data_IF_476458760919
#
_entry.id   IF_476458760919
#
_cell.length_a   1.000
_cell.length_b   1.000
_cell.length_c   1.000
_cell.angle_alpha   90.00
_cell.angle_beta   90.00
_cell.angle_gamma   90.00
#
_symmetry.space_group_name_H-M   'P 1'
#
loop_
_entity.id
_entity.type
_entity.pdbx_description
1 polymer ?
#
# COMPACT_ATOMS: atom_id res chain seq x y z
N UNK A 1 -17.32 6.14 8.00
CA UNK A 1 -18.14 4.87 7.26
C UNK A 1 -17.17 4.14 7.43
N UNK A 2 -16.48 2.95 8.37
CA UNK A 2 -15.49 2.19 8.35
C UNK A 2 -15.89 1.02 7.01
N UNK A 3 -15.67 1.62 5.67
CA UNK A 3 -15.42 0.16 4.94
C UNK A 3 -14.10 -0.82 5.38
N UNK A 4 -14.80 -2.13 5.88
CA UNK A 4 -14.17 -3.08 6.16
C UNK A 4 -13.94 -3.58 4.83
N UNK A 5 -12.33 -3.69 4.66
CA UNK A 5 -11.59 -4.39 3.39
C UNK A 5 -11.55 -5.76 3.43
N UNK A 6 -12.56 -6.06 2.88
CA UNK A 6 -13.33 -7.74 3.34
C UNK A 6 -12.50 -7.96 1.35
N UNK A 7 -11.22 -7.50 0.96
CA UNK A 7 -10.75 -8.13 0.07
C UNK A 7 -10.14 -9.64 0.55
N UNK A 8 -11.00 -11.16 -0.25
CA UNK A 8 -10.00 -12.31 -0.12
C UNK A 8 -8.71 -11.67 -0.68
N UNK A 9 -8.08 -11.41 -0.14
CA UNK A 9 -6.77 -10.53 -0.51
C UNK A 9 -6.13 -12.01 -0.81
N UNK A 10 -6.09 -12.38 -2.13
CA UNK A 10 -5.17 -13.12 -2.39
C UNK A 10 -3.76 -12.46 -2.67
N UNK A 11 -2.84 -11.77 -1.55
CA UNK A 11 -1.85 -11.10 -1.79
C UNK A 11 -0.97 -11.82 -2.53
N UNK A 12 -0.31 -11.69 -3.89
CA UNK A 12 0.73 -11.96 -4.44
C UNK A 12 1.69 -11.28 -3.76
N UNK A 13 1.94 -12.08 -2.63
CA UNK A 13 3.19 -12.06 -1.71
C UNK A 13 4.34 -12.73 -2.20
N UNK A 14 4.92 -12.62 -2.94
CA UNK A 14 6.36 -12.29 -2.71
C UNK A 14 7.29 -13.67 -1.86
N UNK A 15 6.83 -14.55 -2.86
CA UNK A 15 7.68 -15.76 -2.82
C UNK A 15 7.96 -15.88 -4.20
N UNK A 16 9.76 -16.16 -4.08
CA UNK A 16 10.31 -16.09 -6.01
C UNK A 16 9.26 -17.54 -6.05
N UNK A 17 8.65 -17.97 -6.02
CA UNK A 17 7.95 -19.49 -6.35
C UNK A 17 6.43 -19.40 -6.06
N UNK A 18 5.54 -18.77 -5.57
CA UNK A 18 4.52 -18.70 -5.28
C UNK A 18 3.80 -17.44 -4.29
N UNK A 19 2.64 -17.73 -4.46
CA UNK A 19 1.74 -16.80 -2.74
C UNK A 19 1.41 -17.34 -1.59
N UNK A 20 0.91 -16.68 -0.83
CA UNK A 20 0.50 -17.37 0.49
C UNK A 20 -1.39 -16.91 0.24
N UNK A 21 -1.95 -17.62 0.57
CA UNK A 21 -3.20 -17.90 0.33
C UNK A 21 -3.86 -17.52 1.96
N UNK A 22 -4.67 -16.56 1.99
CA UNK A 22 -5.42 -15.77 3.20
C UNK A 22 -6.91 -16.29 3.19
N UNK A 23 -7.57 -16.78 3.47
CA UNK A 23 -9.28 -16.66 3.94
C UNK A 23 -9.58 -16.52 5.19
N UNK A 24 -10.53 -15.35 5.33
CA UNK A 24 -11.22 -14.76 5.88
C UNK A 24 -10.19 -14.36 7.45
N UNK A 25 -8.86 -13.57 7.19
CA UNK A 25 -7.83 -13.41 7.71
C UNK A 25 -7.29 -14.77 8.03
N UNK A 26 -7.27 -15.92 7.64
CA UNK A 26 -6.58 -16.99 8.35
C UNK A 26 -5.72 -17.60 7.28
N UNK A 27 -3.99 -17.67 7.19
CA UNK A 27 -3.43 -18.39 6.68
C UNK A 27 -3.72 -19.99 6.15
N UNK A 28 -4.58 -19.74 4.76
CA UNK A 28 -4.72 -21.03 4.34
C UNK A 28 -3.55 -22.10 3.70
N UNK A 29 -2.30 -21.43 3.45
CA UNK A 29 -0.89 -21.78 2.95
C UNK A 29 -0.46 -21.00 1.89
N UNK A 30 1.12 -21.69 1.66
CA UNK A 30 1.71 -20.64 0.31
C UNK A 30 1.62 -22.13 -0.75
N UNK A 31 1.30 -21.36 -1.94
CA UNK A 31 0.47 -22.15 -3.22
C UNK A 31 1.62 -21.62 -4.14
N UNK A 32 2.16 -22.50 -4.95
CA UNK A 32 2.33 -22.40 -6.03
C UNK A 32 1.30 -21.47 -7.43
N UNK A 33 1.21 -20.72 -8.16
CA UNK A 33 0.69 -20.08 -8.97
C UNK A 33 -0.30 -21.44 -9.62
N UNK A 34 0.20 -22.53 -10.04
CA UNK A 34 -0.64 -23.77 -10.66
C UNK A 34 -1.24 -23.97 -9.48
N UNK A 35 -0.92 -24.53 -8.31
CA UNK A 35 -1.53 -25.17 -7.10
C UNK A 35 -2.77 -24.22 -6.75
N UNK A 36 -2.56 -22.95 -6.66
CA UNK A 36 -3.57 -21.57 -6.26
C UNK A 36 -4.77 -21.63 -7.63
N UNK A 37 -4.37 -21.90 -8.66
CA UNK A 37 -5.39 -22.02 -10.11
C UNK A 37 -6.35 -23.57 -10.07
N UNK A 38 -5.57 -24.58 -9.06
CA UNK A 38 -6.40 -25.42 -9.48
C UNK A 38 -7.32 -25.83 -7.94
N UNK A 39 -7.06 -25.12 -7.22
CA UNK A 39 -7.87 -24.76 -5.70
C UNK A 39 -9.15 -23.65 -5.39
N UNK A 40 -9.01 -22.64 -6.38
CA UNK A 40 -9.18 -21.42 -6.51
C UNK A 40 -10.61 -21.29 -6.14
N UNK A 41 -11.32 -22.23 -6.78
CA UNK A 41 -13.34 -22.49 -6.81
C UNK A 41 -13.70 -22.64 -5.44
N UNK A 42 -12.94 -23.80 -4.90
CA UNK A 42 -12.82 -24.14 -3.32
C UNK A 42 -12.98 -23.30 -2.49
N UNK A 43 -12.46 -22.04 -3.29
CA UNK A 43 -12.93 -20.92 -2.05
C UNK A 43 -14.28 -20.18 -2.35
N UNK A 44 -15.18 -20.55 -3.30
CA UNK A 44 -16.24 -19.76 -3.59
C UNK A 44 -16.98 -19.90 -2.27
N UNK A 45 -17.27 -20.99 -1.78
CA UNK A 45 -18.35 -20.96 -0.38
C UNK A 45 -17.76 -19.94 0.85
N UNK A 46 -16.49 -19.04 1.16
CA UNK A 46 -16.28 -18.88 2.14
C UNK A 46 -16.38 -17.43 1.37
N UNK A 47 -16.07 -17.18 -0.14
CA UNK A 47 -16.61 -15.79 -0.69
C UNK A 47 -17.83 -15.56 -0.56
N UNK A 48 -18.91 -15.84 -1.06
CA UNK A 48 -20.51 -16.42 -0.81
C UNK A 48 -20.94 -16.00 0.43
N UNK A 49 -20.14 -16.96 1.32
CA UNK A 49 -20.60 -16.11 3.22
C UNK A 49 -20.15 -15.00 3.30
N UNK A 50 -18.76 -14.46 2.69
CA UNK A 50 -18.95 -12.96 2.89
C UNK A 50 -19.87 -12.28 2.08
N UNK A 51 -19.65 -12.05 1.38
CA UNK A 51 -20.51 -11.98 0.35
C UNK A 51 -21.75 -11.38 0.74
N UNK A 52 -23.09 -12.44 1.00
CA UNK A 52 -24.19 -12.61 2.04
C UNK A 52 -24.16 -11.80 3.52
N UNK A 53 -22.69 -11.58 4.13
CA UNK A 53 -22.99 -11.39 5.62
C UNK A 53 -23.04 -9.89 5.09
N UNK A 54 -22.19 -9.58 4.07
CA UNK A 54 -22.31 -7.65 3.56
C UNK A 54 -23.90 -7.18 3.22
N UNK A 55 -24.57 -8.55 2.14
CA UNK A 55 -25.60 -8.19 1.87
C UNK A 55 -26.90 -7.98 2.74
N UNK A 56 -26.60 -8.40 4.35
CA UNK A 56 -27.71 -8.48 5.02
C UNK A 56 -27.07 -6.99 6.06
N UNK A 57 -25.84 -6.19 5.33
CA UNK A 57 -25.78 -4.97 6.22
C UNK A 57 -25.82 -3.85 5.07
N UNK A 58 -25.91 -4.08 3.95
CA UNK A 58 -25.75 -2.94 3.22
C UNK A 58 -26.63 -2.93 1.77
N UNK A 59 -27.17 -1.67 1.32
CA UNK A 59 -28.45 -1.60 0.51
C UNK A 59 -27.86 -1.26 -1.13
N UNK A 60 -26.60 -1.24 -0.81
CA UNK A 60 -25.39 -1.37 -2.51
C UNK A 60 -24.36 -2.01 -1.86
N UNK A 61 -23.42 -2.86 -2.74
CA UNK A 61 -22.77 -3.25 -2.53
C UNK A 61 -21.69 -3.22 -4.16
N UNK A 62 -20.36 -2.70 -3.92
CA UNK A 62 -19.84 -2.33 -5.18
C UNK A 62 -17.88 -3.72 -5.29
N UNK A 63 -18.34 -4.21 -6.43
CA UNK A 63 -17.36 -5.00 -6.21
C UNK A 63 -16.63 -4.83 -7.44
N UNK A 64 -14.99 -4.61 -6.89
CA UNK A 64 -13.60 -4.52 -7.75
C UNK A 64 -13.16 -5.59 -8.42
N UNK A 65 -13.07 -5.96 -9.61
CA UNK A 65 -12.14 -7.14 -10.31
C UNK A 65 -10.91 -6.59 -9.79
N UNK A 66 -10.18 -7.75 -10.49
CA UNK A 66 -8.43 -7.78 -10.32
C UNK A 66 -8.14 -8.11 -11.52
N UNK A 67 -7.16 -7.66 -12.18
CA UNK A 67 -6.15 -7.40 -13.49
C UNK A 67 -7.44 -7.11 -14.78
N UNK A 68 -7.29 -7.93 -15.61
CA UNK A 68 -8.52 -7.63 -16.48
C UNK A 68 -9.08 -8.56 -16.82
N UNK A 69 -11.26 -8.50 -17.16
CA UNK A 69 -11.37 -9.87 -17.57
C UNK A 69 -11.47 -10.22 -18.75
N UNK A 70 -10.24 -9.78 -19.83
CA UNK A 70 -9.89 -10.34 -21.03
C UNK A 70 -8.96 -11.05 -20.92
N UNK A 71 -7.98 -11.97 -19.81
CA UNK A 71 -7.59 -12.41 -19.33
C UNK A 71 -7.93 -14.31 -19.84
N UNK A 72 -8.28 -14.24 -21.15
CA UNK A 72 -8.93 -15.30 -21.78
C UNK A 72 -8.50 -16.76 -21.36
N UNK A 73 -7.17 -17.16 -21.28
CA UNK A 73 -5.95 -18.19 -20.78
C UNK A 73 -6.36 -18.27 -19.19
N UNK A 74 -6.90 -17.68 -18.52
CA UNK A 74 -7.21 -17.70 -17.14
C UNK A 74 -8.69 -17.56 -16.86
N UNK A 75 -9.80 -17.84 -17.88
CA UNK A 75 -11.15 -17.37 -17.57
C UNK A 75 -11.98 -18.58 -17.12
N UNK A 76 -11.30 -20.07 -17.15
CA UNK A 76 -11.76 -21.31 -16.65
C UNK A 76 -12.19 -20.92 -15.43
N UNK A 77 -11.04 -20.50 -14.72
CA UNK A 77 -11.35 -20.34 -13.03
C UNK A 77 -11.48 -19.02 -12.69
N UNK A 78 -11.74 -18.21 -13.01
CA UNK A 78 -12.42 -17.00 -12.68
C UNK A 78 -13.57 -17.14 -11.24
N UNK A 79 -13.18 -16.64 -10.45
CA UNK A 79 -13.60 -16.62 -8.97
C UNK A 79 -13.93 -14.67 -9.00
N UNK A 80 -12.77 -13.55 -9.68
CA UNK A 80 -12.76 -12.80 -9.48
C UNK A 80 -13.69 -11.21 -10.08
N UNK A 81 -13.48 -11.26 -11.33
CA UNK A 81 -14.26 -10.41 -12.35
C UNK A 81 -15.70 -11.03 -12.92
N UNK A 82 -15.62 -11.60 -14.13
CA UNK A 82 -16.67 -12.04 -14.61
C UNK A 82 -17.06 -13.30 -13.66
N UNK A 83 -16.41 -13.83 -13.32
CA UNK A 83 -16.72 -15.18 -12.48
C UNK A 83 -17.59 -15.03 -11.05
N UNK A 84 -16.92 -13.60 -10.33
CA UNK A 84 -18.02 -13.13 -9.48
C UNK A 84 -19.11 -12.30 -9.62
N UNK A 85 -19.14 -11.43 -11.00
CA UNK A 85 -20.12 -11.22 -11.71
C UNK A 85 -21.33 -12.49 -11.44
N UNK A 86 -21.02 -13.42 -12.06
CA UNK A 86 -21.91 -14.20 -12.44
C UNK A 86 -22.46 -14.70 -10.98
N UNK A 87 -21.76 -15.46 -9.86
CA UNK A 87 -22.17 -15.96 -8.71
C UNK A 87 -22.74 -15.19 -7.69
N UNK A 88 -22.68 -13.89 -7.93
CA UNK A 88 -23.69 -12.65 -7.44
C UNK A 88 -24.64 -12.16 -8.58
N UNK A 89 -25.09 -12.20 -9.37
CA UNK A 89 -25.55 -12.11 -10.67
C UNK A 89 -25.91 -10.14 -10.45
N UNK A 90 -24.61 -9.93 -10.75
CA UNK A 90 -23.97 -8.46 -10.51
C UNK A 90 -24.34 -8.16 -12.09
N UNK A 91 -24.84 -6.61 -12.52
CA UNK A 91 -24.48 -5.93 -13.67
C UNK A 91 -23.07 -5.02 -13.56
N UNK A 92 -22.56 -4.67 -14.58
CA UNK A 92 -21.28 -4.72 -14.83
C UNK A 92 -21.06 -3.35 -15.66
N UNK A 93 -20.00 -2.59 -14.72
CA UNK A 93 -19.59 -1.28 -15.50
C UNK A 93 -17.84 -1.55 -15.79
N UNK A 94 -17.60 -1.61 -17.08
CA UNK A 94 -16.84 -1.60 -17.78
C UNK A 94 -15.70 -0.30 -17.50
N UNK A 95 -14.44 -0.39 -16.69
CA UNK A 95 -14.05 1.00 -16.77
C UNK A 95 -12.52 0.69 -17.44
N UNK A 96 -12.01 1.93 -18.57
CA UNK A 96 -10.95 1.81 -19.79
C UNK A 96 -10.33 2.93 -19.42
N UNK A 97 -8.52 2.96 -18.97
CA UNK A 97 -7.70 3.79 -18.82
C UNK A 97 -7.23 4.12 -20.34
N UNK A 98 -7.45 4.95 -20.49
CA UNK A 98 -7.30 6.60 -21.78
C UNK A 98 -6.05 6.66 -21.54
N UNK A 99 -5.33 7.35 -20.60
CA UNK A 99 -3.99 7.81 -20.50
C UNK A 99 -2.96 7.40 -21.20
N UNK A 100 -3.08 6.01 -20.92
CA UNK A 100 -2.19 4.92 -21.26
C UNK A 100 -2.17 4.85 -23.25
N UNK A 101 -2.99 4.95 -23.86
CA UNK A 101 -3.59 5.14 -24.77
C UNK A 101 -4.47 3.85 -25.57
N UNK A 102 -4.89 3.45 -26.55
CA UNK A 102 -5.70 2.56 -26.83
C UNK A 102 -6.84 2.42 -26.43
N UNK A 103 -7.50 3.23 -25.39
CA UNK A 103 -8.66 2.70 -24.78
C UNK A 103 -10.06 2.09 -25.80
N UNK A 104 -10.39 2.00 -26.83
CA UNK A 104 -11.20 1.84 -27.66
C UNK A 104 -10.77 0.65 -28.01
N UNK A 105 -9.93 0.03 -28.26
CA UNK A 105 -8.81 -0.89 -28.43
C UNK A 105 -9.72 -2.13 -27.30
N UNK A 106 -9.43 -1.31 -26.29
CA UNK A 106 -9.11 -1.71 -25.16
C UNK A 106 -10.56 -2.65 -24.28
N UNK A 107 -11.68 -1.42 -24.72
CA UNK A 107 -13.23 -1.66 -24.50
C UNK A 107 -13.93 -2.63 -25.40
N UNK A 108 -13.49 -2.31 -26.62
CA UNK A 108 -13.69 -3.31 -27.13
C UNK A 108 -13.60 -4.49 -27.53
N UNK A 109 -12.21 -4.77 -27.25
CA UNK A 109 -11.37 -6.22 -27.20
C UNK A 109 -11.77 -6.61 -26.37
N UNK A 110 -11.79 -6.48 -25.43
CA UNK A 110 -12.48 -6.62 -23.64
C UNK A 110 -13.93 -7.37 -23.83
N UNK A 111 -14.81 -6.91 -24.37
CA UNK A 111 -16.36 -6.84 -24.95
C UNK A 111 -16.40 -8.16 -25.64
N UNK A 112 -15.64 -8.12 -26.90
CA UNK A 112 -15.18 -9.24 -28.21
C UNK A 112 -14.96 -10.59 -26.98
N UNK A 113 -13.93 -10.35 -26.34
CA UNK A 113 -13.05 -11.83 -26.37
C UNK A 113 -14.38 -12.26 -25.00
N UNK A 114 -14.95 -11.66 -24.60
CA UNK A 114 -16.38 -12.16 -23.01
C UNK A 114 -17.12 -13.05 -24.29
N UNK A 115 -17.35 -14.39 -23.13
CA UNK A 115 -18.86 -14.93 -23.57
C UNK A 115 -19.68 -14.84 -23.82
N UNK A 116 -21.16 -14.72 -23.99
CA UNK A 116 -22.95 -14.13 -24.76
C UNK A 116 -22.50 -13.72 -23.39
N UNK A 117 -22.59 -14.66 -22.21
CA UNK A 117 -23.84 -14.21 -20.68
C UNK A 117 -22.70 -13.38 -20.16
N UNK A 118 -21.58 -13.15 -20.00
CA UNK A 118 -20.59 -12.41 -19.86
C UNK A 118 -20.48 -10.86 -20.47
N UNK A 119 -20.53 -10.85 -21.47
CA UNK A 119 -20.76 -9.82 -22.44
C UNK A 119 -22.39 -9.45 -22.22
N UNK A 120 -23.30 -10.10 -21.82
CA UNK A 120 -24.52 -9.49 -21.85
C UNK A 120 -24.63 -9.02 -19.76
N UNK A 121 -23.80 -9.35 -18.74
CA UNK A 121 -23.48 -8.41 -18.30
C UNK A 121 -23.24 -7.07 -17.81
N UNK A 122 -22.44 -6.90 -19.29
CA UNK A 122 -21.71 -5.53 -19.49
C UNK A 122 -22.70 -4.45 -19.61
N UNK A 123 -23.12 -3.55 -18.56
CA UNK A 123 -24.19 -2.76 -19.30
C UNK A 123 -24.21 -1.15 -19.53
N UNK A 124 -22.45 -0.89 -19.33
CA UNK A 124 -22.22 0.75 -19.38
C UNK A 124 -20.44 -0.07 -19.70
N UNK A 125 -19.84 1.18 -20.00
CA UNK A 125 -18.84 1.57 -20.24
C UNK A 125 -17.93 2.74 -19.78
N UNK A 126 -17.15 3.36 -19.20
CA UNK A 126 -16.50 3.86 -18.85
C UNK A 126 -15.21 4.44 -19.05
N UNK A 127 -14.68 5.19 -19.46
CA UNK A 127 -13.39 6.13 -20.48
C UNK A 127 -13.05 7.06 -19.08
N UNK A 128 -11.82 6.25 -18.54
CA UNK A 128 -11.49 7.29 -17.79
C UNK A 128 -10.00 7.80 -17.51
N UNK A 129 -9.79 8.84 -16.78
CA UNK A 129 -8.38 10.01 -17.01
C UNK A 129 -8.50 10.57 -18.31
N UNK A 130 -9.46 10.98 -18.95
CA UNK A 130 -9.23 11.50 -20.07
C UNK A 130 -9.12 13.22 -19.52
N UNK A 131 -8.20 13.40 -20.87
CA UNK A 131 -7.21 15.17 -20.79
C UNK A 131 -7.70 15.63 -22.47
N UNK A 132 -8.32 16.75 -21.78
CA UNK A 132 -8.39 17.77 -23.26
C UNK A 132 -9.93 17.81 -23.63
N UNK A 133 -10.27 18.18 -24.85
CA UNK A 133 -11.45 18.49 -25.56
C UNK A 133 -11.95 17.38 -25.58
N UNK A 134 -13.10 17.20 -24.93
CA UNK A 134 -14.31 15.94 -25.05
C UNK A 134 -14.96 16.09 -26.30
N UNK A 135 -15.09 16.77 -27.16
CA UNK A 135 -15.94 17.30 -28.47
C UNK A 135 -14.99 16.37 -29.64
N UNK A 136 -13.97 16.14 -29.08
CA UNK A 136 -12.78 15.41 -30.30
C UNK A 136 -12.65 14.03 -29.59
N UNK A 137 -13.33 13.50 -28.28
CA UNK A 137 -13.67 11.93 -28.08
C UNK A 137 -14.75 11.67 -28.55
N UNK A 138 -16.17 12.23 -28.75
CA UNK A 138 -17.17 12.49 -28.87
C UNK A 138 -17.58 11.36 -29.99
N UNK A 139 -17.06 11.66 -31.40
CA UNK A 139 -17.42 10.75 -32.02
C UNK A 139 -16.83 9.54 -32.21
N UNK A 140 -15.67 8.94 -31.39
CA UNK A 140 -14.87 7.96 -30.81
C UNK A 140 -16.20 7.32 -30.00
N UNK A 141 -16.55 7.76 -29.48
CA UNK A 141 -17.95 7.16 -28.57
C UNK A 141 -18.92 6.61 -29.00
N UNK A 142 -19.26 6.97 -30.23
CA UNK A 142 -20.35 6.98 -30.79
C UNK A 142 -20.24 5.87 -31.57
N UNK A 143 -18.99 5.73 -32.15
CA UNK A 143 -18.86 4.52 -32.67
C UNK A 143 -17.98 3.46 -32.15
N UNK A 144 -17.99 3.62 -30.30
CA UNK A 144 -17.43 2.53 -29.55
C UNK A 144 -18.95 1.67 -29.50
N UNK A 145 -19.71 2.86 -29.20
CA UNK A 145 -21.51 2.02 -28.48
C UNK A 145 -22.28 1.51 -30.00
N UNK A 146 -21.67 1.66 -31.02
CA UNK A 146 -22.14 1.60 -32.58
C UNK A 146 -21.42 -0.50 -32.83
N UNK A 147 -20.41 -0.14 -32.60
CA UNK A 147 -19.84 -1.99 -32.37
C UNK A 147 -20.12 -2.45 -30.83
N UNK A 148 -20.46 -1.80 -30.14
CA UNK A 148 -20.26 -2.35 -28.91
C UNK A 148 -21.86 -3.20 -28.18
N UNK A 149 -22.77 -2.01 -28.50
CA UNK A 149 -24.16 -2.02 -28.63
C UNK A 149 -24.02 -2.29 -26.64
N UNK A 150 -23.33 -1.62 -26.34
CA UNK A 150 -23.20 -1.25 -24.76
C UNK A 150 -23.00 0.12 -24.88
N UNK A 151 -23.81 1.45 -24.07
CA UNK A 151 -23.43 2.83 -23.53
C UNK A 151 -22.69 3.28 -22.96
N UNK A 152 -21.87 4.33 -23.35
CA UNK A 152 -20.68 4.69 -22.73
C UNK A 152 -21.83 5.47 -21.76
N UNK A 153 -21.63 5.03 -20.67
CA UNK A 153 -22.57 5.59 -18.98
C UNK A 153 -21.68 7.23 -18.79
N UNK A 154 -20.26 7.25 -19.14
CA UNK A 154 -19.27 8.39 -18.72
C UNK A 154 -18.16 8.12 -18.96
N UNK A 155 -17.06 9.72 -19.08
CA UNK A 155 -15.69 9.64 -19.43
C UNK A 155 -15.58 10.91 -18.15
N UNK A 156 -14.99 10.25 -17.11
CA UNK A 156 -14.15 10.75 -16.39
C UNK A 156 -12.86 11.50 -16.38
N UNK A 157 -12.82 12.58 -16.13
CA UNK A 157 -11.54 13.71 -16.51
C UNK A 157 -10.44 13.27 -15.33
N UNK A 158 -9.38 13.26 -16.18
CA UNK A 158 -7.92 13.12 -15.25
C UNK A 158 -7.69 13.99 -14.03
N UNK A 159 -8.19 13.64 -12.81
CA UNK A 159 -7.79 14.54 -11.71
C UNK A 159 -6.76 14.61 -11.23
N UNK A 160 -6.46 15.62 -10.63
CA UNK A 160 -5.30 15.86 -9.65
C UNK A 160 -5.74 15.76 -8.00
N UNK A 161 -6.00 14.45 -8.00
CA UNK A 161 -5.93 14.19 -6.85
C UNK A 161 -5.20 13.21 -5.74
N UNK A 162 -4.83 13.05 -4.59
CA UNK A 162 -3.91 12.66 -3.83
C UNK A 162 -4.87 11.75 -2.79
N UNK A 163 -5.48 10.45 -3.62
CA UNK A 163 -5.83 9.70 -2.31
C UNK A 163 -4.79 8.34 -3.18
N UNK A 164 -4.94 7.62 -1.58
CA UNK A 164 -3.47 6.48 -1.51
C UNK A 164 -3.13 5.88 -3.01
N UNK A 165 -2.22 5.61 -3.12
CA UNK A 165 -1.58 4.51 -4.40
C UNK A 165 -1.71 3.24 -3.80
N UNK A 166 -2.35 2.27 -4.40
CA UNK A 166 -2.27 0.66 -3.85
C UNK A 166 -1.08 0.26 -5.18
N UNK A 167 -0.40 0.42 -5.92
CA UNK A 167 0.73 0.09 -6.52
C UNK A 167 2.21 0.54 -6.35
N UNK A 168 3.12 0.16 -6.24
CA UNK A 168 4.15 0.51 -6.12
C UNK A 168 4.75 0.73 -7.13
N UNK A 169 4.34 0.94 -8.53
CA UNK A 169 4.65 1.96 -9.79
C UNK A 169 4.12 3.09 -9.86
N UNK A 170 4.16 3.45 -9.24
CA UNK A 170 3.28 5.36 -9.05
C UNK A 170 4.53 5.98 -9.36
N UNK A 171 3.70 7.11 -9.90
CA UNK A 171 4.93 8.51 -10.71
C UNK A 171 5.00 9.10 -9.37
N UNK A 172 4.98 9.16 -8.29
CA UNK A 172 5.14 9.86 -7.10
C UNK A 172 7.10 9.77 -7.05
N UNK A 173 7.82 8.17 -7.28
CA UNK A 173 9.20 8.26 -7.36
C UNK A 173 9.83 9.22 -8.28
N UNK A 174 9.20 9.97 -9.35
CA UNK A 174 9.86 10.23 -10.06
C UNK A 174 9.75 12.03 -9.51
N UNK A 175 8.91 12.23 -8.92
CA UNK A 175 8.70 13.64 -8.49
C UNK A 175 10.14 14.28 -8.14
N UNK A 176 10.16 15.60 -8.76
CA UNK A 176 11.60 16.18 -8.46
C UNK A 176 10.68 17.63 -7.21
N UNK A 177 11.07 17.07 -5.66
CA UNK A 177 10.61 17.96 -5.01
C UNK A 177 11.80 18.85 -4.69
N UNK A 178 11.11 20.32 -4.39
CA UNK A 178 12.23 21.53 -3.98
C UNK A 178 12.67 20.62 -2.56
N UNK A 179 13.94 21.02 -1.46
CA UNK A 179 13.96 20.78 -0.76
C UNK A 179 13.65 21.62 0.48
N UNK A 180 12.20 21.49 1.52
CA UNK A 180 11.63 21.81 2.40
C UNK A 180 12.68 22.41 3.59
N UNK A 181 11.90 22.80 4.39
CA UNK A 181 12.98 23.40 5.83
C UNK A 181 13.05 22.39 6.53
N UNK A 182 12.24 20.74 6.29
CA UNK A 182 13.08 19.41 7.12
C UNK A 182 12.65 18.92 5.62
N UNK A 183 13.94 17.78 5.44
CA UNK A 183 14.05 16.92 4.45
C UNK A 183 14.21 15.79 4.93
N UNK A 184 13.00 14.99 4.43
CA UNK A 184 12.91 13.37 4.94
C UNK A 184 13.13 12.75 3.66
N UNK A 185 14.04 11.38 3.42
CA UNK A 185 14.78 10.98 2.92
C UNK A 185 13.90 9.20 2.56
N UNK A 186 13.13 8.70 1.96
CA UNK A 186 12.71 7.36 2.16
C UNK A 186 13.92 6.41 0.83
N UNK A 187 14.55 5.40 1.29
CA UNK A 187 14.88 4.80 0.34
C UNK A 187 14.78 3.75 -0.18
N UNK A 188 14.10 4.39 -1.64
CA UNK A 188 13.74 3.79 -2.66
C UNK A 188 14.30 2.11 -2.76
N UNK A 189 14.07 1.35 -2.14
CA UNK A 189 14.62 -0.09 -2.74
C UNK A 189 13.85 -0.35 -3.81
N UNK A 190 14.37 -1.81 -4.64
CA UNK A 190 14.17 -2.35 -5.53
C UNK A 190 12.69 -2.77 -5.69
N UNK A 191 12.43 -3.54 -4.26
CA UNK A 191 11.35 -4.05 -3.82
C UNK A 191 10.56 -3.46 -2.80
N UNK A 192 10.37 -2.15 -2.86
CA UNK A 192 9.53 -1.64 -1.98
C UNK A 192 8.72 -1.76 -1.91
N UNK A 193 7.82 -1.92 -0.39
CA UNK A 193 6.78 -1.86 0.11
C UNK A 193 5.87 -1.13 1.23
N UNK A 194 4.65 -1.05 0.70
CA UNK A 194 3.97 -0.47 1.77
C UNK A 194 4.58 1.35 2.20
N UNK A 195 5.09 2.04 0.92
CA UNK A 195 5.54 3.09 0.91
C UNK A 195 4.30 4.23 0.98
N UNK A 196 3.45 3.85 1.57
CA UNK A 196 2.35 4.68 1.83
C UNK A 196 2.50 4.94 3.16
N UNK A 197 3.01 4.37 4.26
CA UNK A 197 3.67 4.61 5.49
C UNK A 197 3.89 6.08 5.71
N UNK A 198 4.65 6.85 4.94
CA UNK A 198 5.28 7.71 4.37
C UNK A 198 4.52 9.11 3.96
N UNK A 199 3.49 8.42 3.46
CA UNK A 199 2.47 9.70 3.28
C UNK A 199 1.91 11.06 4.05
N UNK A 200 1.68 10.41 5.38
CA UNK A 200 1.82 11.78 6.32
C UNK A 200 2.93 13.18 6.72
N UNK A 201 3.90 12.51 6.02
CA UNK A 201 4.93 13.29 5.73
C UNK A 201 4.91 14.72 4.79
N UNK A 202 4.41 14.46 3.52
CA UNK A 202 4.06 14.90 2.38
C UNK A 202 3.10 15.80 2.78
N UNK A 203 2.45 15.83 3.59
CA UNK A 203 1.02 16.81 4.19
C UNK A 203 1.27 17.75 4.87
N UNK A 204 2.74 17.88 5.43
CA UNK A 204 3.18 19.18 6.58
C UNK A 204 4.23 19.84 5.99
N UNK A 205 3.16 21.42 5.64
CA UNK A 205 4.00 22.46 5.13
C UNK A 205 5.26 22.48 5.42
N UNK A 206 6.27 22.84 4.79
CA UNK A 206 7.73 23.12 5.04
C UNK A 206 8.65 21.48 5.22
N UNK A 207 7.93 20.80 5.20
CA UNK A 207 8.75 19.23 4.87
C UNK A 207 8.62 18.68 3.77
N UNK A 208 9.85 18.49 3.02
CA UNK A 208 9.90 17.56 1.82
C UNK A 208 10.07 15.81 2.01
N UNK A 209 9.53 15.18 1.87
CA UNK A 209 9.67 13.57 1.17
C UNK A 209 10.44 13.61 0.31
N UNK A 210 11.62 12.68 -0.31
CA UNK A 210 11.82 12.35 -1.18
C UNK A 210 12.21 10.76 -1.23
N UNK A 211 12.15 10.19 -2.24
CA UNK A 211 12.34 8.78 -2.55
C UNK A 211 13.60 8.90 -3.31
N UNK A 212 15.18 8.08 -3.15
CA UNK A 212 16.05 8.57 -3.37
C UNK A 212 16.72 6.86 -3.29
N UNK A 213 17.39 6.27 -4.48
CA UNK A 213 17.43 5.50 -5.33
C UNK A 213 19.24 5.56 -5.31
N UNK A 214 19.97 6.37 -5.22
CA UNK A 214 21.38 6.66 -4.90
C UNK A 214 21.85 7.97 -4.41
N UNK A 215 23.47 7.49 -4.24
CA UNK A 215 24.00 8.41 -2.62
C UNK A 215 23.88 10.26 -3.40
N UNK A 216 23.71 10.11 -4.72
CA UNK A 216 24.00 11.37 -5.18
C UNK A 216 22.44 12.14 -5.00
N UNK A 217 21.42 11.29 -5.13
CA UNK A 217 20.25 11.68 -4.46
C UNK A 217 19.89 12.05 -3.28
N UNK A 218 20.58 11.25 -2.36
CA UNK A 218 20.44 11.10 -0.77
C UNK A 218 20.82 12.85 0.13
N UNK A 219 21.88 13.30 -0.98
CA UNK A 219 22.07 14.43 -0.23
C UNK A 219 22.46 14.31 1.33
N UNK A 220 21.92 15.61 1.85
CA UNK A 220 22.49 15.72 3.72
C UNK A 220 20.67 15.63 3.65
N UNK A 221 19.48 14.73 4.39
CA UNK A 221 18.32 14.85 5.06
C UNK A 221 18.61 15.14 6.46
N UNK A 222 17.10 15.39 7.00
CA UNK A 222 17.11 16.00 8.53
C UNK A 222 16.94 14.04 9.02
N UNK A 223 15.98 13.03 8.12
CA UNK A 223 15.82 12.02 8.66
C UNK A 223 15.79 11.23 7.06
N UNK A 224 16.34 9.91 7.32
CA UNK A 224 16.43 9.02 6.65
C UNK A 224 15.67 7.57 6.52
N UNK A 225 14.36 7.03 5.93
CA UNK A 225 13.78 6.18 6.57
C UNK A 225 13.66 5.41 5.21
N UNK A 226 14.16 3.82 5.93
CA UNK A 226 13.96 2.61 5.54
C UNK A 226 12.81 1.59 5.43
N UNK A 227 12.28 1.44 3.88
CA UNK A 227 11.04 1.26 3.97
C UNK A 227 10.99 0.13 4.25
N UNK A 228 9.58 -0.67 4.33
CA UNK A 228 8.99 -2.13 4.12
C UNK A 228 9.70 -2.73 2.71
N UNK A 229 10.01 -3.63 2.61
CA UNK A 229 10.19 -4.56 1.18
C UNK A 229 9.95 -6.05 1.06
N UNK A 230 9.69 -6.53 0.04
CA UNK A 230 9.49 -7.85 -0.11
C UNK A 230 10.34 -9.06 -0.43
N UNK A 231 11.78 -8.76 -0.31
CA UNK A 231 12.93 -9.11 -0.16
C UNK A 231 14.24 -8.26 0.66
N UNK A 232 14.18 -8.55 2.37
CA UNK A 232 15.20 -7.75 2.95
C UNK A 232 16.61 -8.26 2.64
N UNK A 233 16.90 -9.00 2.49
CA UNK A 233 18.36 -9.92 2.52
C UNK A 233 18.59 -8.97 0.65
N UNK A 234 18.49 -9.51 -0.29
CA UNK A 234 18.44 -9.12 -1.69
C UNK A 234 18.51 -7.33 -1.80
N UNK A 235 17.81 -6.40 -1.21
CA UNK A 235 17.53 -5.32 -1.06
C UNK A 235 18.58 -4.36 -0.02
N UNK A 236 19.13 -5.29 0.87
CA UNK A 236 20.49 -4.81 2.02
C UNK A 236 21.40 -4.79 0.80
N UNK A 237 21.75 -6.12 0.04
CA UNK A 237 22.47 -6.51 -0.84
C UNK A 237 22.87 -5.07 -2.23
N UNK A 238 21.57 -4.77 -2.47
CA UNK A 238 21.05 -3.86 -3.18
C UNK A 238 21.84 -2.41 -3.02
N UNK A 239 22.17 -2.31 -1.62
CA UNK A 239 21.78 -1.05 -1.17
C UNK A 239 23.21 -0.83 -0.85
N UNK A 240 24.22 -2.04 -0.72
CA UNK A 240 25.52 -2.59 -0.21
C UNK A 240 26.59 -2.26 -1.70
N UNK A 241 25.76 -2.75 -2.81
CA UNK A 241 26.63 -2.40 -4.49
C UNK A 241 26.27 -1.19 -4.59
N UNK A 242 25.09 -0.44 -4.55
CA UNK A 242 25.34 1.40 -4.95
C UNK A 242 25.71 2.14 -4.08
N UNK A 243 25.89 1.93 -3.19
CA UNK A 243 26.61 2.41 -1.56
C UNK A 243 25.82 3.33 -0.62
N UNK A 244 24.39 2.65 -1.33
CA UNK A 244 23.51 3.81 0.05
C UNK A 244 23.90 3.24 1.18
N UNK A 245 24.24 1.79 1.65
CA UNK A 245 24.40 1.27 3.33
C UNK A 245 25.46 2.49 3.64
N UNK A 246 26.80 2.45 2.79
CA UNK A 246 27.82 3.38 3.33
C UNK A 246 27.15 4.58 3.65
N UNK A 247 26.45 5.23 2.81
CA UNK A 247 26.10 6.62 3.02
C UNK A 247 25.33 6.79 4.66
N UNK A 248 24.26 5.50 4.55
CA UNK A 248 23.36 5.85 5.59
C UNK A 248 24.26 5.33 6.61
N UNK A 249 25.04 4.55 6.67
CA UNK A 249 26.26 4.54 8.09
C UNK A 249 26.68 5.64 8.37
N UNK A 250 27.46 6.23 7.52
CA UNK A 250 27.79 7.84 7.42
C UNK A 250 26.92 9.00 8.31
N UNK A 251 25.57 8.78 7.62
CA UNK A 251 24.64 9.84 8.51
C UNK A 251 24.09 9.54 9.63
N UNK A 252 24.05 8.46 10.10
CA UNK A 252 24.02 8.04 11.37
C UNK A 252 25.14 8.03 12.55
N UNK A 253 26.54 7.83 11.63
CA UNK A 253 27.46 7.77 12.55
C UNK A 253 27.86 9.89 12.87
N UNK A 254 27.11 10.50 11.61
CA UNK A 254 26.67 12.24 11.73
C UNK A 254 25.59 12.82 13.28
N UNK A 255 25.13 11.54 13.66
CA UNK A 255 23.79 11.73 14.21
C UNK A 255 22.76 12.14 13.83
N UNK A 256 22.47 12.26 12.58
CA UNK A 256 21.05 11.76 11.40
C UNK A 256 19.79 11.34 12.34
N UNK A 257 18.91 10.67 12.13
CA UNK A 257 17.71 10.28 12.61
C UNK A 257 17.81 9.49 11.30
N UNK A 258 17.62 7.92 11.60
CA UNK A 258 17.32 7.31 10.78
C UNK A 258 16.29 6.22 11.46
N UNK A 259 15.14 5.87 10.48
CA UNK A 259 13.91 4.82 11.06
C UNK A 259 13.54 3.62 10.17
N UNK A 260 13.80 2.93 10.31
CA UNK A 260 13.12 1.48 9.86
C UNK A 260 11.78 0.82 10.14
N UNK A 261 10.82 0.56 8.80
CA UNK A 261 9.96 -0.08 8.96
C UNK A 261 10.03 -1.57 8.17
N UNK A 262 9.59 -2.58 9.09
CA UNK A 262 9.44 -3.80 8.81
C UNK A 262 10.76 -4.21 8.39
N UNK A 263 10.98 -4.31 6.51
CA UNK A 263 11.96 -4.88 6.33
C UNK A 263 13.23 -3.87 6.61
N UNK A 264 12.73 -2.63 6.76
CA UNK A 264 14.00 -1.54 6.60
C UNK A 264 14.57 -1.66 8.03
N UNK A 265 13.92 -2.07 8.92
CA UNK A 265 14.11 -2.04 10.25
C UNK A 265 14.48 -3.30 10.44
N UNK A 266 14.36 -4.71 10.18
CA UNK A 266 15.23 -6.06 9.69
C UNK A 266 16.67 -5.57 9.26
N UNK A 267 17.20 -5.07 8.58
CA UNK A 267 18.31 -4.15 7.56
C UNK A 267 19.11 -3.57 9.00
N UNK A 268 18.69 -3.13 9.77
CA UNK A 268 19.48 -2.55 11.02
C UNK A 268 20.07 -3.03 11.90
N UNK A 269 19.51 -4.31 11.88
CA UNK A 269 20.48 -5.51 12.65
C UNK A 269 21.64 -5.66 12.00
N UNK A 270 22.07 -6.64 13.32
CA UNK A 270 23.31 -7.34 13.05
C UNK A 270 23.20 -8.31 12.29
N UNK A 271 22.35 -9.42 12.26
CA UNK A 271 22.74 -10.22 11.20
C UNK A 271 21.07 -10.47 10.40
N UNK A 272 21.10 -11.21 9.59
CA UNK A 272 19.90 -11.48 8.76
C UNK A 272 20.19 -12.99 8.49
N UNK A 273 19.52 -13.95 8.91
CA UNK A 273 19.24 -15.56 8.95
C UNK A 273 18.13 -15.92 7.97
N UNK A 274 18.04 -16.38 6.99
CA UNK A 274 16.93 -17.22 6.16
C UNK A 274 17.52 -18.56 6.22
N UNK A 275 17.25 -19.38 7.22
CA UNK A 275 17.85 -20.84 7.10
C UNK A 275 16.62 -21.90 5.83
N UNK A 276 15.75 -21.25 6.23
CA UNK A 276 14.20 -21.92 5.47
C UNK A 276 14.20 -21.33 3.63
N UNK A 277 15.04 -20.43 3.42
CA UNK A 277 15.05 -19.89 1.71
C UNK A 277 13.54 -19.41 1.84
N UNK A 278 13.21 -18.43 2.82
CA UNK A 278 11.79 -17.83 2.75
C UNK A 278 11.75 -16.43 1.54
N UNK A 279 13.17 -16.03 2.02
CA UNK A 279 13.65 -15.22 1.04
C UNK A 279 14.91 -15.53 -0.17
N UNK A 280 16.35 -14.96 -0.28
CA UNK A 280 17.48 -15.14 -0.62
C UNK A 280 17.97 -16.41 0.21
N UNK A 281 17.84 -16.72 0.73
CA UNK A 281 18.61 -17.62 2.01
C UNK A 281 19.72 -17.56 2.39
N UNK A 282 20.37 -18.59 3.38
CA UNK A 282 21.73 -18.13 4.09
C UNK A 282 21.78 -17.12 4.88
N UNK A 283 22.67 -16.26 5.08
CA UNK A 283 22.98 -15.56 6.27
C UNK A 283 23.97 -14.36 5.85
N UNK A 284 23.32 -13.16 6.17
CA UNK A 284 24.17 -12.10 5.65
C UNK A 284 24.22 -10.81 6.72
N UNK A 285 25.03 -10.38 7.06
CA UNK A 285 25.57 -9.23 7.63
C UNK A 285 24.33 -7.90 7.55
N UNK A 286 23.72 -7.08 8.73
CA UNK A 286 22.84 -6.67 8.92
C UNK A 286 23.84 -4.98 8.69
N UNK A 287 23.15 -3.79 8.72
CA UNK A 287 23.77 -2.74 9.18
C UNK A 287 24.33 -2.26 10.52
N UNK A 288 24.09 -3.32 11.36
CA UNK A 288 24.87 -3.17 12.78
C UNK A 288 24.68 -1.73 13.55
N UNK A 289 23.82 -1.24 12.98
CA UNK A 289 22.55 0.08 14.00
C UNK A 289 21.97 -0.19 15.05
N UNK A 290 21.55 -1.11 15.08
CA UNK A 290 20.24 -1.60 16.35
C UNK A 290 21.50 -2.99 16.53
N UNK A 291 21.46 -2.77 17.99
CA UNK A 291 21.92 -4.59 18.55
C UNK A 291 20.98 -5.59 18.49
N UNK A 292 20.74 -6.08 17.43
CA UNK A 292 19.42 -7.22 17.46
C UNK A 292 19.93 -8.04 16.08
N UNK A 293 19.25 -9.78 16.25
CA UNK A 293 19.56 -10.68 15.12
C UNK A 293 17.73 -10.87 14.39
N UNK A 294 18.00 -11.28 13.33
CA UNK A 294 16.20 -11.49 12.67
C UNK A 294 17.00 -13.05 11.65
N UNK A 295 15.52 -13.81 12.20
CA UNK A 295 15.84 -15.14 11.82
C UNK A 295 14.53 -14.76 10.74
N UNK A 296 14.82 -14.90 9.34
CA UNK A 296 13.36 -15.30 8.72
C UNK A 296 12.02 -16.64 8.96
N UNK A 297 11.33 -16.93 9.19
CA UNK A 297 10.49 -17.97 9.70
C UNK A 297 9.84 -18.14 8.39
N UNK A 298 9.32 -19.46 9.17
CA UNK A 298 8.03 -19.57 7.07
C UNK A 298 6.72 -19.47 7.60
N UNK A 299 6.29 -18.39 8.50
CA UNK A 299 4.86 -18.07 9.11
C UNK A 299 4.70 -16.96 8.70
N UNK A 300 4.21 -16.41 8.77
CA UNK A 300 3.57 -14.62 8.63
C UNK A 300 3.13 -13.77 9.51
N UNK A 301 3.90 -13.03 10.52
CA UNK A 301 2.80 -12.59 11.68
C UNK A 301 1.77 -11.16 10.48
N UNK A 302 0.58 -11.71 10.70
CA UNK A 302 -0.33 -10.64 10.56
C UNK A 302 -1.42 -9.90 11.80
N UNK A 303 -1.31 -8.96 12.44
CA UNK A 303 -1.92 -8.46 13.73
C UNK A 303 -2.37 -6.71 13.14
N UNK A 304 -3.81 -6.57 13.99
CA UNK A 304 -3.88 -5.45 14.16
C UNK A 304 -3.04 -4.99 15.22
N UNK A 305 -2.36 -3.65 15.39
CA UNK A 305 -1.81 -3.20 16.13
C UNK A 305 -1.92 -1.85 16.73
N UNK A 306 -2.66 -1.54 17.92
CA UNK A 306 -2.74 -0.65 18.56
C UNK A 306 -1.83 -0.30 19.99
N UNK A 307 -1.16 0.73 19.92
CA UNK A 307 -0.18 0.94 21.16
C UNK A 307 0.00 2.33 21.43
N UNK A 308 1.57 2.75 21.93
CA UNK A 308 2.36 3.82 22.07
C UNK A 308 3.32 3.47 21.85
N UNK A 309 4.52 4.64 21.74
CA UNK A 309 5.66 5.09 21.52
C UNK A 309 5.90 4.84 23.03
N UNK A 310 7.29 3.96 23.41
CA UNK A 310 7.56 3.67 25.06
C UNK A 310 8.90 5.11 25.22
N UNK A 311 9.65 4.66 26.11
CA UNK A 311 10.88 5.79 26.72
C UNK A 311 11.46 6.25 25.08
N UNK A 312 11.74 7.23 24.56
CA UNK A 312 12.26 7.37 23.55
C UNK A 312 13.70 7.93 23.76
N UNK A 313 14.88 7.78 22.83
CA UNK A 313 16.08 8.50 23.48
C UNK A 313 16.42 9.41 21.95
N UNK A 314 17.77 9.91 22.20
CA UNK A 314 18.12 11.30 21.09
C UNK A 314 16.88 12.27 20.80
N UNK A 315 16.89 12.42 19.19
CA UNK A 315 16.05 12.97 18.67
C UNK A 315 15.17 13.28 18.82
N UNK A 316 14.31 12.22 19.03
CA UNK A 316 13.04 11.83 18.98
C UNK A 316 12.45 11.81 20.60
N UNK A 317 13.15 11.94 22.01
CA UNK A 317 12.55 11.58 23.18
C UNK A 317 11.45 12.69 22.96
N UNK A 318 11.10 13.47 22.49
CA UNK A 318 9.67 13.87 23.08
C UNK A 318 8.33 12.96 22.55
N UNK A 319 8.72 12.18 21.78
CA UNK A 319 7.18 11.00 21.11
C UNK A 319 6.78 9.78 22.09
N UNK A 320 7.77 10.04 23.64
CA UNK A 320 6.98 9.03 24.17
C UNK A 320 5.71 9.38 24.42
N UNK A 321 4.80 8.24 25.03
CA UNK A 321 3.57 8.16 25.46
C UNK A 321 2.52 8.41 24.02
N UNK A 322 2.96 9.15 22.94
CA UNK A 322 2.17 9.27 21.92
C UNK A 322 1.27 7.78 21.15
N UNK A 323 0.18 7.53 20.57
CA UNK A 323 -0.47 7.11 20.59
C UNK A 323 -0.44 6.49 19.09
N UNK A 324 -0.36 5.50 18.67
CA UNK A 324 -0.19 4.61 17.29
C UNK A 324 -1.33 3.67 17.40
N UNK A 325 -1.26 3.73 16.00
CA UNK A 325 -2.83 2.48 15.03
C UNK A 325 -1.72 2.22 13.70
N UNK A 326 -2.16 0.62 13.49
CA UNK A 326 -1.49 -0.11 12.42
C UNK A 326 -1.74 -1.36 12.13
N UNK A 327 -0.47 -1.91 11.71
CA UNK A 327 -0.47 -3.28 11.47
C UNK A 327 1.16 -4.12 11.52
N UNK A 328 0.83 -5.07 12.10
CA UNK A 328 2.31 -5.85 11.36
C UNK A 328 2.01 -6.71 10.51
N UNK A 329 3.05 -6.96 9.19
CA UNK A 329 3.03 -7.85 8.45
C UNK A 329 4.32 -8.47 7.94
N UNK A 330 4.80 -9.20 8.66
CA UNK A 330 6.38 -9.63 8.31
C UNK A 330 6.14 -11.07 8.34
N UNK A 331 7.60 -11.87 8.14
CA UNK A 331 8.26 -13.06 8.08
C UNK A 331 9.02 -13.42 8.86
N UNK A 332 9.98 -12.50 9.71
CA UNK A 332 11.09 -12.37 10.32
C UNK A 332 10.55 -12.18 11.81
N UNK A 333 11.54 -13.14 12.86
CA UNK A 333 11.72 -13.22 14.10
C UNK A 333 12.51 -12.48 14.67
N UNK A 334 12.66 -10.77 15.20
CA UNK A 334 14.01 -10.30 15.58
C UNK A 334 14.07 -10.44 17.02
N UNK A 335 15.13 -10.31 17.47
CA UNK A 335 15.93 -10.35 18.87
C UNK A 335 16.60 -9.60 19.26
N UNK A 336 16.45 -8.73 20.19
CA UNK A 336 17.16 -7.63 20.74
C UNK A 336 18.24 -8.24 21.96
N UNK A 337 19.23 -7.27 21.31
CA UNK A 337 20.27 -7.28 22.80
C UNK A 337 20.52 -6.47 23.50
N UNK A 338 21.60 -6.80 24.49
CA UNK A 338 21.99 -5.99 25.24
C UNK A 338 22.30 -4.41 24.71
N UNK A 339 21.96 -3.64 25.17
CA UNK A 339 22.12 -2.10 24.55
C UNK A 339 21.13 -1.31 23.64
N UNK A 340 19.61 -2.37 24.10
CA UNK A 340 18.57 -1.99 22.74
C UNK A 340 17.60 -1.73 23.76
N UNK A 341 16.59 -0.84 23.50
CA UNK A 341 15.29 -0.98 24.47
C UNK A 341 14.10 -0.87 23.07
N UNK A 342 13.20 -1.31 23.22
CA UNK A 342 12.25 -1.41 22.99
C UNK A 342 11.59 -0.13 22.47
N UNK A 343 11.12 -0.07 21.15
CA UNK A 343 10.70 1.05 20.75
C UNK A 343 9.02 1.69 20.73
N UNK A 344 8.07 0.48 20.93
CA UNK A 344 7.05 0.65 20.81
C UNK A 344 6.30 -0.46 21.90
N UNK A 345 5.50 -0.36 22.13
CA UNK A 345 4.17 -0.96 23.24
C UNK A 345 3.00 -1.13 22.71
N UNK A 346 2.87 -2.76 21.99
CA UNK A 346 1.52 -2.78 21.27
C UNK A 346 0.77 -3.51 21.96
N UNK A 347 -0.53 -3.28 22.61
CA UNK A 347 -1.67 -3.36 23.61
C UNK A 347 -2.14 -4.70 22.97
N UNK A 348 -1.57 -5.82 23.75
CA UNK A 348 -2.29 -7.38 23.59
C UNK A 348 -3.46 -7.62 24.16
N UNK A 349 -4.43 -7.42 23.13
CA UNK A 349 -5.64 -7.81 23.81
C UNK A 349 -6.02 -9.35 23.99
N UNK A 350 -5.13 -10.05 23.25
CA UNK A 350 -5.44 -11.80 23.73
C UNK A 350 -4.52 -11.95 25.40
N UNK A 351 -3.69 -11.14 26.22
CA UNK A 351 -3.28 -10.95 27.69
C UNK A 351 -3.17 -10.02 28.43
N UNK A 352 -4.06 -10.18 29.25
CA UNK A 352 -5.09 -9.15 30.24
C UNK A 352 -3.38 -8.28 31.44
N UNK A 353 -2.16 -9.22 31.37
CA UNK A 353 -1.36 -8.51 32.13
C UNK A 353 -0.22 -7.85 31.72
N UNK A 354 0.24 -7.86 29.84
CA UNK A 354 1.18 -7.38 29.34
C UNK A 354 1.44 -6.98 27.97
N UNK A 355 1.56 -5.51 27.51
CA UNK A 355 2.07 -5.01 26.47
C UNK A 355 3.16 -5.66 25.42
N UNK A 356 2.46 -6.31 24.26
CA UNK A 356 4.13 -6.87 23.88
C UNK A 356 4.88 -5.40 23.22
N UNK A 357 5.98 -6.03 23.88
CA UNK A 357 7.14 -4.59 23.05
C UNK A 357 7.65 -4.87 21.47
N UNK A 358 7.47 -3.87 20.80
CA UNK A 358 7.59 -3.99 19.72
C UNK A 358 8.94 -3.11 18.97
N UNK A 359 9.80 -3.34 18.12
CA UNK A 359 10.63 -2.53 17.59
C UNK A 359 11.95 -2.55 18.23
N UNK A 360 13.13 -1.59 17.85
CA UNK A 360 13.98 -1.17 18.84
C UNK A 360 14.71 0.08 17.88
N UNK A 361 15.26 0.54 19.45
CA UNK A 361 16.18 1.89 19.43
C UNK A 361 17.08 2.21 20.42
N UNK A 362 18.19 3.11 19.51
CA UNK A 362 19.53 3.23 20.05
C UNK A 362 19.82 4.11 19.17
N UNK A 363 20.43 5.80 20.30
CA UNK A 363 20.49 6.76 19.77
C UNK A 363 19.52 7.53 19.41
N UNK A 364 19.75 7.76 17.51
CA UNK A 364 18.73 8.38 16.72
C UNK A 364 18.40 7.49 15.60
N UNK A 365 19.23 6.16 15.96
CA UNK A 365 18.42 5.12 14.98
C UNK A 365 17.19 4.15 15.68
N UNK A 366 15.99 3.92 15.12
CA UNK A 366 14.59 3.90 15.29
C UNK A 366 13.97 2.55 14.35
N UNK A 367 13.61 1.73 14.82
CA UNK A 367 12.56 0.53 14.33
C UNK A 367 11.76 0.47 14.62
N UNK A 368 11.13 -0.16 14.06
CA UNK A 368 9.28 -1.21 13.87
C UNK A 368 8.99 -1.97 13.04
N UNK A 369 8.14 -3.07 13.60
CA UNK A 369 7.55 -4.02 12.20
C UNK A 369 6.02 -3.01 12.00
N UNK A 370 5.68 -2.58 12.89
CA UNK A 370 4.46 -1.85 12.88
C UNK A 370 4.27 -0.53 11.43
N UNK A 371 3.43 -1.30 10.73
CA UNK A 371 3.00 -0.47 9.32
C UNK A 371 1.82 0.75 9.51
N UNK A 372 1.69 1.92 9.00
CA UNK A 372 1.16 2.51 9.44
C UNK A 372 1.41 3.70 10.77
N UNK A 373 2.72 3.23 10.99
CA UNK A 373 3.08 4.04 12.44
C UNK A 373 2.83 5.58 12.26
N UNK A 374 3.04 6.00 11.35
CA UNK A 374 3.12 7.50 11.26
C UNK A 374 1.64 7.95 11.23
N UNK A 375 0.68 7.50 10.74
CA UNK A 375 -0.45 7.68 10.04
C UNK A 375 -1.67 8.61 11.11
N UNK A 376 -1.04 8.35 12.14
CA UNK A 376 -2.23 9.61 13.95
C UNK A 376 -1.35 10.46 12.77
N UNK A 377 -1.77 11.75 12.61
CA UNK A 377 -1.53 12.86 12.70
C UNK A 377 -0.22 13.47 13.78
N UNK A 378 -0.42 13.26 14.98
CA UNK A 378 -0.02 13.50 16.15
C UNK A 378 1.99 13.15 16.31
N UNK A 379 1.73 11.57 15.64
CA UNK A 379 2.77 11.12 15.61
C UNK A 379 3.92 11.90 14.18
N UNK A 380 3.00 12.09 12.83
CA UNK A 380 3.93 12.47 12.30
C UNK A 380 4.82 13.83 12.62
N UNK A 381 3.79 14.95 13.15
CA UNK A 381 3.45 16.02 13.41
C UNK A 381 5.03 16.08 14.67
N UNK A 382 4.93 15.04 15.83
CA UNK A 382 5.90 15.15 16.79
C UNK A 382 7.21 14.88 16.19
N UNK A 383 7.29 14.22 15.30
CA UNK A 383 8.70 14.10 14.79
C UNK A 383 9.03 15.04 14.03
N UNK A 384 8.59 15.51 13.18
CA UNK A 384 8.85 16.83 12.48
C UNK A 384 8.96 17.93 12.98
N UNK A 385 7.91 17.88 14.14
CA UNK A 385 8.52 18.85 15.88
C UNK A 385 10.29 18.81 16.11
N UNK A 386 10.32 17.40 16.38
CA UNK A 386 11.39 17.21 17.09
C UNK A 386 12.62 16.99 16.10
N UNK A 387 12.65 17.37 14.60
CA UNK A 387 13.54 17.80 13.82
C UNK A 387 13.95 19.00 13.79
N UNK A 388 12.72 19.59 13.25
CA UNK A 388 12.61 21.22 13.49
C UNK A 388 13.24 21.88 15.13
N UNK A 389 13.49 21.53 15.81
CA UNK A 389 13.94 21.32 17.50
C UNK A 389 15.37 21.28 17.03
N UNK A 390 15.96 20.28 16.56
CA UNK A 390 16.72 19.64 16.45
C UNK A 390 17.90 20.61 15.72
N UNK A 391 17.29 20.70 14.62
CA UNK A 391 17.82 21.79 13.50
C UNK A 391 17.53 23.36 13.52
N UNK A 392 16.91 23.70 14.85
CA UNK A 392 16.74 24.97 15.16
C UNK A 392 16.06 25.89 14.44
N UNK A 393 14.63 25.61 13.90
CA UNK A 393 13.82 25.85 13.11
C UNK A 393 12.37 26.35 14.05
N UNK A 394 11.54 27.45 14.02
CA UNK A 394 10.47 27.79 14.63
C UNK A 394 9.64 27.20 14.11
N UNK A 395 8.85 26.42 15.30
CA UNK A 395 7.79 25.66 14.62
C UNK A 395 6.06 26.44 13.92
N UNK A 396 6.18 27.95 14.21
CA UNK A 396 5.26 28.78 13.49
C UNK A 396 5.49 28.70 11.84
N UNK A 397 6.91 28.14 11.76
CA UNK A 397 6.85 27.92 9.75
C UNK A 397 6.49 26.38 9.14
N UNK A 398 5.47 25.55 10.29
CA UNK A 398 5.47 24.67 10.07
C UNK A 398 3.82 24.13 9.92
N UNK A 399 3.29 23.66 9.22
CA UNK A 399 1.38 23.60 9.22
C UNK A 399 1.20 22.42 9.07
N UNK A 400 0.48 21.41 9.86
CA UNK A 400 0.21 20.41 9.49
C UNK A 400 -1.39 20.46 9.61
N UNK A 401 -1.70 19.59 8.40
CA UNK A 401 -3.04 19.28 7.61
C UNK A 401 -3.60 18.04 8.47
N UNK A 402 -4.81 17.62 9.18
CA UNK A 402 -5.14 16.42 9.46
C UNK A 402 -5.65 15.78 8.20
N UNK A 403 -4.77 14.52 8.39
CA UNK A 403 -4.62 14.01 7.40
C UNK A 403 -5.90 13.00 7.04
N UNK A 404 -6.67 12.98 7.91
CA UNK A 404 -8.36 12.08 7.87
C UNK A 404 -8.97 12.90 7.44
N UNK A 405 -9.04 14.06 7.82
CA UNK A 405 -9.77 15.58 6.75
C UNK A 405 -9.11 15.61 5.90
N UNK A 406 -7.90 15.71 5.34
CA UNK A 406 -7.55 15.62 3.81
C UNK A 406 -8.28 14.55 3.07
N UNK A 407 -7.89 13.57 3.83
CA UNK A 407 -7.78 12.42 2.61
C UNK A 407 -10.19 12.01 2.29
N UNK A 408 -10.93 12.05 3.14
CA UNK A 408 -12.01 12.61 3.06
C UNK A 408 -12.47 13.84 2.43
N UNK A 409 -11.59 14.88 2.50
CA UNK A 409 -11.55 16.05 1.00
C UNK A 409 -11.61 15.67 -0.26
N UNK A 410 -10.05 14.59 -0.23
CA UNK A 410 -10.25 14.09 -1.54
C UNK A 410 -10.90 12.97 -2.33
N UNK A 411 -11.46 12.52 -1.37
CA UNK A 411 -12.76 11.46 -1.56
C UNK A 411 -14.22 12.57 -2.12
N UNK A 412 -13.90 13.38 -1.47
CA UNK A 412 -15.48 14.28 -2.00
C UNK A 412 -15.16 14.94 -3.38
N UNK A 413 -13.71 15.16 -3.43
CA UNK A 413 -13.39 15.86 -5.05
C UNK A 413 -13.54 14.94 -6.17
N UNK A 414 -13.07 13.80 -5.44
CA UNK A 414 -13.23 12.28 -6.50
C UNK A 414 -14.72 12.52 -6.61
N UNK A 415 -15.46 12.08 -5.97
CA UNK A 415 -16.73 11.97 -5.62
C UNK A 415 -17.78 13.09 -6.43
N UNK A 416 -17.52 13.95 -6.42
CA UNK A 416 -17.99 15.11 -6.85
C UNK A 416 -17.92 15.39 -8.65
N UNK A 417 -16.27 15.12 -8.83
CA UNK A 417 -16.74 14.85 -10.41
C UNK A 417 -16.82 14.01 -10.54
N UNK A 418 -16.83 12.92 -10.40
CA UNK A 418 -17.50 11.40 -10.87
C UNK A 418 -19.26 11.72 -11.14
N UNK A 419 -19.43 12.24 -9.99
CA UNK A 419 -21.00 12.82 -10.41
C UNK A 419 -21.32 13.76 -11.08
N UNK A 420 -20.41 14.65 -11.41
CA UNK A 420 -20.67 15.78 -13.03
C UNK A 420 -20.56 15.05 -14.20
N UNK A 421 -19.29 13.99 -14.38
CA UNK A 421 -19.16 13.39 -15.64
C UNK A 421 -19.64 12.12 -15.86
N UNK A 422 -20.24 11.62 -15.15
CA UNK A 422 -21.04 10.16 -15.19
C UNK A 422 -22.41 10.08 -15.13
N UNK A 423 -22.94 9.59 -16.48
CA UNK A 423 -24.48 9.59 -16.12
C UNK A 423 -25.57 8.22 -15.07
N UNK A 424 -24.84 9.48 -13.79
CA UNK A 424 -25.78 8.77 -12.72
C UNK A 424 -26.93 8.32 -12.64
N UNK A 425 -27.86 8.86 -13.69
CA UNK A 425 -29.29 8.53 -13.38
C UNK A 425 -29.27 6.74 -14.23
N UNK A 426 -28.47 6.81 -15.66
CA UNK A 426 -28.08 5.49 -15.84
C UNK A 426 -27.91 4.67 -15.07
N UNK A 427 -26.27 4.62 -14.09
CA UNK A 427 -26.01 3.73 -13.58
C UNK A 427 -26.83 3.66 -12.18
N UNK A 428 -27.69 4.53 -11.90
CA UNK A 428 -28.89 3.81 -10.75
C UNK A 428 -29.73 3.01 -11.52
N UNK A 429 -30.19 3.09 -12.57
CA UNK A 429 -31.23 2.18 -13.74
C UNK A 429 -30.35 1.27 -13.24
N UNK A 430 -28.98 0.78 -13.74
CA UNK A 430 -28.71 -0.15 -14.32
C UNK A 430 -28.45 -1.25 -13.09
N UNK A 431 -28.45 -0.88 -11.54
CA UNK A 431 -28.18 -1.00 -10.24
C UNK A 431 -30.01 -1.61 -10.04
N UNK A 432 -30.71 -0.95 -10.32
CA UNK A 432 -32.26 -0.84 -9.75
C UNK A 432 -32.71 -2.50 -11.11
N UNK A 433 -32.24 -2.70 -12.30
CA UNK A 433 -32.69 -3.37 -13.41
C UNK A 433 -31.73 -4.51 -13.14
N UNK A 434 -30.88 -4.50 -12.51
CA UNK A 434 -29.90 -5.90 -12.35
C UNK A 434 -28.93 -6.49 -13.54
N UNK A 435 -28.75 -7.16 -13.48
CA UNK A 435 -27.42 -7.93 -14.59
C UNK A 435 -28.06 -8.86 -15.98
#
# INVERSE_FOLDING_TARGET
MNVGDWSSDVCSSDLLTGSQVIVNGEVLGNMSAREYFSHKKELIPDIMKAYHALEEQYDIIVIEGAGSPAEINLKADDIVNMGMAKLVDAPVLLVGDIDRGGVFAQLYGTVELLEPDERDRIKGLIINKFRGDKTILDPGVVMLEEKTHIPVVGVAPYLHIEVEDEDSLTERFTRKEEIGLIDLAVIRLPRISNFTDFNPFERIEGVSLRYVSSVSELKNPDMILLPGTKNTMEDLLWMRQNGLEAAVLKAAAAGKVIFGVCGGFQMLGDTLSDPLRVEAGGTIKGMGLLPMDTVFAGEKTRTRAEGAFGKTEGVLAGIEGTRIEGYEIHMGETVRKEGTEAFTFIDDQNRADSDKLDGAQKGNVYGTYVHGIFDKEEVAERIVEALAKNKGIAMEQIHGVDYQTFKETQYDILADALREHLDMKKIYQILEEGA
#
